data_IF_473922914953
#
_entry.id   IF_473922914953
#
_cell.length_a   1.000
_cell.length_b   1.000
_cell.length_c   1.000
_cell.angle_alpha   90.00
_cell.angle_beta   90.00
_cell.angle_gamma   90.00
#
_symmetry.space_group_name_H-M   'P 1'
#
loop_
_entity.id
_entity.type
_entity.pdbx_description
1 polymer ?
#
# COMPACT_ATOMS: atom_id res chain seq x y z
N UNK A 1 16.05 -2.40 11.27
CA UNK A 1 16.09 -1.21 12.50
C UNK A 1 16.87 -0.10 12.37
N UNK A 2 16.62 0.83 12.30
CA UNK A 2 17.35 1.90 12.44
C UNK A 2 18.27 1.87 13.52
N UNK A 3 19.91 2.33 13.43
CA UNK A 3 20.43 2.71 14.23
C UNK A 3 20.51 4.07 15.17
N UNK A 4 20.25 3.97 15.99
CA UNK A 4 20.16 5.21 17.22
C UNK A 4 20.77 6.21 16.74
N UNK A 5 21.61 6.43 16.08
CA UNK A 5 23.37 7.28 15.34
C UNK A 5 22.20 7.69 14.35
N UNK A 6 21.37 7.20 13.43
CA UNK A 6 20.11 7.34 12.47
C UNK A 6 19.20 7.84 12.38
N UNK A 7 18.67 7.93 14.10
CA UNK A 7 17.51 8.68 14.18
C UNK A 7 17.73 10.50 14.22
N UNK A 8 16.54 11.01 13.58
CA UNK A 8 16.32 12.45 13.47
C UNK A 8 17.05 13.00 15.15
N UNK A 9 17.42 14.22 15.37
CA UNK A 9 17.80 14.45 16.55
C UNK A 9 16.70 14.98 17.15
N UNK A 10 15.48 14.90 17.22
CA UNK A 10 13.87 15.57 17.49
C UNK A 10 13.95 13.95 18.50
N UNK A 11 14.54 12.95 17.45
CA UNK A 11 14.13 11.47 18.35
C UNK A 11 15.11 10.78 19.43
N UNK A 12 16.15 11.51 19.46
CA UNK A 12 17.32 10.67 20.21
C UNK A 12 16.90 11.77 21.71
N UNK A 13 15.90 11.25 22.18
CA UNK A 13 15.46 12.15 23.47
C UNK A 13 15.58 10.58 24.58
N UNK A 14 15.17 10.84 25.98
CA UNK A 14 15.82 9.75 26.87
C UNK A 14 14.22 8.63 26.81
N UNK A 15 13.26 9.50 27.10
CA UNK A 15 12.24 8.47 26.68
C UNK A 15 12.03 7.42 25.22
N UNK A 16 12.16 8.15 24.18
CA UNK A 16 12.75 7.21 23.56
C UNK A 16 13.51 5.97 23.18
N UNK A 17 14.34 6.32 23.74
CA UNK A 17 16.01 5.33 24.03
C UNK A 17 15.29 4.40 24.62
N UNK A 18 14.55 4.38 25.93
CA UNK A 18 13.83 3.52 26.78
C UNK A 18 13.25 2.18 25.70
N UNK A 19 12.39 3.02 24.47
CA UNK A 19 11.46 2.03 23.94
C UNK A 19 12.49 1.49 22.65
N UNK A 20 13.43 2.35 22.48
CA UNK A 20 14.44 1.46 21.24
C UNK A 20 14.99 0.63 22.12
N UNK A 21 15.94 0.76 23.42
CA UNK A 21 15.96 -0.73 24.04
C UNK A 21 15.42 -1.90 24.18
N UNK A 22 14.49 -1.50 24.73
CA UNK A 22 12.95 -2.55 24.73
C UNK A 22 12.95 -3.58 23.17
N UNK A 23 12.76 -2.50 22.04
CA UNK A 23 12.74 -3.19 20.62
C UNK A 23 14.37 -4.09 20.12
N UNK A 24 15.17 -3.59 20.74
CA UNK A 24 16.51 -4.20 20.42
C UNK A 24 16.67 -5.61 21.30
N UNK A 25 16.12 -5.28 22.53
CA UNK A 25 15.88 -7.34 23.28
C UNK A 25 14.75 -8.02 22.56
N UNK A 26 14.08 -7.76 21.71
CA UNK A 26 13.01 -8.26 21.06
C UNK A 26 13.27 -8.59 19.53
N UNK A 27 14.47 -8.15 19.13
CA UNK A 27 14.88 -8.21 18.04
C UNK A 27 14.46 -10.15 16.94
N UNK A 28 14.96 -10.23 18.41
CA UNK A 28 14.96 -12.09 16.98
C UNK A 28 13.11 -12.73 16.63
N UNK A 29 12.35 -12.10 17.96
CA UNK A 29 10.69 -11.84 17.94
C UNK A 29 9.97 -10.94 16.79
N UNK A 30 11.05 -9.70 16.69
CA UNK A 30 10.68 -8.82 15.35
C UNK A 30 10.85 -9.77 13.87
N UNK A 31 12.01 -10.05 13.84
CA UNK A 31 12.50 -11.02 12.34
C UNK A 31 11.61 -12.57 12.76
N UNK A 32 11.24 -13.11 13.47
CA UNK A 32 10.27 -14.33 13.64
C UNK A 32 9.23 -13.97 13.19
N UNK A 33 8.53 -12.68 13.70
CA UNK A 33 6.96 -11.84 13.24
C UNK A 33 6.86 -11.55 11.78
N UNK A 34 8.39 -11.09 11.59
CA UNK A 34 8.46 -10.77 9.74
C UNK A 34 8.73 -11.71 8.86
N UNK A 35 9.15 -12.75 8.98
CA UNK A 35 9.57 -14.05 8.19
C UNK A 35 7.54 -14.30 8.48
N UNK A 36 7.24 -14.61 9.42
CA UNK A 36 5.91 -15.23 9.52
C UNK A 36 4.67 -14.28 8.52
N UNK A 37 4.71 -13.28 8.51
CA UNK A 37 4.38 -12.07 7.90
C UNK A 37 4.45 -12.29 6.67
N UNK A 38 6.15 -12.45 6.11
CA UNK A 38 6.03 -12.52 4.62
C UNK A 38 5.51 -14.02 3.78
N UNK A 39 5.38 -15.20 4.67
CA UNK A 39 5.33 -16.52 4.39
C UNK A 39 3.63 -15.65 4.50
N UNK A 40 2.85 -15.51 5.08
CA UNK A 40 1.61 -15.34 5.33
C UNK A 40 0.89 -14.63 3.90
N UNK A 41 1.76 -13.35 3.93
CA UNK A 41 0.89 -12.37 2.54
C UNK A 41 1.41 -13.69 1.01
N UNK A 42 2.90 -14.10 1.51
CA UNK A 42 3.04 -15.19 0.24
C UNK A 42 1.92 -16.21 -0.17
N UNK A 43 1.23 -16.84 0.80
CA UNK A 43 0.50 -17.88 0.62
C UNK A 43 -0.99 -17.35 0.10
N UNK A 44 -1.42 -16.00 0.96
CA UNK A 44 -2.63 -15.54 0.66
C UNK A 44 -2.39 -14.90 -0.70
N UNK A 45 -1.19 -14.66 -1.03
CA UNK A 45 -0.84 -13.97 -2.71
C UNK A 45 -1.34 -15.11 -3.55
N UNK A 46 -0.60 -15.64 -3.63
CA UNK A 46 -0.85 -17.66 -4.57
C UNK A 46 -2.31 -17.99 -4.47
N UNK A 47 -3.31 -18.15 -3.25
CA UNK A 47 -4.60 -18.08 -3.07
C UNK A 47 -5.18 -17.15 -3.94
N UNK A 48 -5.05 -15.56 -3.68
CA UNK A 48 -5.60 -14.96 -4.35
C UNK A 48 -5.58 -14.84 -5.83
N UNK A 49 -4.44 -14.86 -6.67
CA UNK A 49 -3.68 -15.48 -7.65
C UNK A 49 -5.01 -15.01 -8.95
N UNK A 50 -5.74 -15.98 -8.84
CA UNK A 50 -7.22 -15.92 -9.90
C UNK A 50 -8.03 -15.05 -9.25
N UNK A 51 -8.08 -14.58 -8.61
CA UNK A 51 -9.00 -13.25 -8.46
C UNK A 51 -8.15 -12.25 -8.93
N UNK A 52 -7.21 -11.68 -8.53
CA UNK A 52 -6.49 -10.61 -8.73
C UNK A 52 -6.27 -10.55 -10.44
N UNK A 53 -6.46 -11.98 -11.17
CA UNK A 53 -6.48 -11.94 -12.47
C UNK A 53 -7.83 -11.94 -13.46
N UNK A 54 -8.49 -12.29 -12.33
CA UNK A 54 -9.82 -11.76 -13.50
C UNK A 54 -10.63 -10.10 -12.89
N UNK A 55 -9.82 -9.92 -12.04
CA UNK A 55 -10.35 -8.26 -11.70
C UNK A 55 -9.02 -7.48 -12.77
N UNK A 56 -7.89 -7.72 -12.78
CA UNK A 56 -6.88 -7.31 -13.48
C UNK A 56 -7.77 -7.21 -15.40
N UNK A 57 -8.50 -8.19 -16.00
CA UNK A 57 -9.42 -8.22 -16.73
C UNK A 57 -10.30 -7.45 -16.78
N UNK A 58 -10.79 -7.56 -15.84
CA UNK A 58 -12.23 -6.69 -16.21
C UNK A 58 -12.09 -5.11 -15.91
N UNK A 59 -10.89 -4.74 -15.24
CA UNK A 59 -9.99 -3.34 -15.28
C UNK A 59 -9.56 -3.30 -16.44
N UNK A 60 -9.53 -4.25 -17.32
CA UNK A 60 -8.40 -3.97 -18.94
C UNK A 60 -9.50 -3.32 -19.71
N UNK A 61 -10.89 -4.54 -19.87
CA UNK A 61 -12.23 -4.72 -20.10
C UNK A 61 -12.88 -3.44 -20.45
N UNK A 62 -12.91 -2.90 -18.32
CA UNK A 62 -13.85 -1.22 -18.08
C UNK A 62 -13.40 -0.27 -19.12
N UNK A 63 -12.01 -0.15 -19.06
CA UNK A 63 -11.09 1.16 -19.54
C UNK A 63 -9.51 1.25 -19.98
N UNK A 64 -9.01 1.79 -20.95
CA UNK A 64 -7.75 1.24 -21.84
C UNK A 64 -6.97 2.38 -20.39
N UNK A 65 -5.72 1.30 -20.53
CA UNK A 65 -4.74 1.75 -19.87
C UNK A 65 -3.95 0.70 -18.76
N UNK A 66 -2.92 0.70 -18.05
CA UNK A 66 -2.58 -0.17 -16.87
C UNK A 66 -3.72 -0.57 -16.07
N UNK A 67 -3.52 -1.61 -15.83
CA UNK A 67 -4.56 -2.58 -14.30
C UNK A 67 -4.05 -1.83 -13.35
N UNK A 68 -2.64 -1.16 -12.94
CA UNK A 68 -2.22 -0.81 -11.32
C UNK A 68 -2.08 0.36 -11.82
N UNK A 69 -2.34 1.20 -10.62
CA UNK A 69 -2.11 2.68 -10.49
C UNK A 69 -1.09 2.56 -9.45
N UNK A 70 0.12 3.53 -9.51
CA UNK A 70 1.18 3.95 -8.49
C UNK A 70 1.33 5.36 -7.60
N UNK A 71 0.41 5.03 -6.63
CA UNK A 71 0.20 6.19 -5.63
C UNK A 71 1.58 6.60 -4.64
N UNK A 72 2.06 7.64 -4.91
CA UNK A 72 3.37 7.99 -3.82
C UNK A 72 2.75 8.35 -2.63
N UNK A 73 3.29 7.90 -1.51
CA UNK A 73 2.78 8.08 0.02
C UNK A 73 4.48 8.31 0.11
N UNK A 74 3.84 8.88 1.76
CA UNK A 74 5.21 9.53 2.36
C UNK A 74 5.00 8.84 3.85
N UNK A 75 6.03 8.01 4.52
CA UNK A 75 6.28 7.34 5.65
C UNK A 75 6.75 8.54 6.61
N UNK A 76 6.38 8.06 7.77
CA UNK A 76 6.88 8.69 9.10
C UNK A 76 7.85 9.30 9.41
N UNK A 77 8.66 9.24 8.91
CA UNK A 77 9.83 9.74 8.79
C UNK A 77 10.02 10.59 7.05
N UNK A 78 9.18 10.82 6.37
CA UNK A 78 9.38 11.66 5.26
C UNK A 78 10.02 10.91 4.14
N UNK A 79 10.21 10.02 4.07
CA UNK A 79 10.90 9.08 2.91
C UNK A 79 9.63 8.72 1.70
N UNK A 80 9.40 8.90 0.71
CA UNK A 80 8.39 8.90 -0.01
C UNK A 80 8.65 7.15 -0.60
N UNK A 81 7.13 6.80 -0.46
CA UNK A 81 7.79 5.17 -0.88
C UNK A 81 6.32 5.02 -2.14
N UNK A 82 6.23 3.86 -3.08
CA UNK A 82 4.95 3.72 -4.04
C UNK A 82 4.36 2.74 -3.68
N UNK A 83 3.00 2.83 -3.43
CA UNK A 83 1.90 2.09 -3.26
C UNK A 83 1.08 1.04 -4.40
N UNK A 84 0.90 0.22 -4.63
CA UNK A 84 0.73 -0.69 -5.46
C UNK A 84 -0.98 -0.94 -5.46
N UNK A 85 -2.32 -0.14 -6.28
CA UNK A 85 -3.32 -0.55 -6.17
C UNK A 85 -3.75 -0.86 -7.49
N UNK A 86 -5.01 -0.84 -7.91
CA UNK A 86 -5.63 -1.56 -8.59
C UNK A 86 -6.33 -0.50 -9.23
N UNK A 87 -6.13 -0.05 -10.77
CA UNK A 87 -6.94 1.12 -11.18
C UNK A 87 -8.18 1.13 -11.10
N UNK A 88 -8.94 2.42 -10.40
CA UNK A 88 -10.27 2.52 -10.31
C UNK A 88 -10.49 3.91 -11.36
N UNK A 89 -10.37 4.57 -11.79
CA UNK A 89 -10.42 5.64 -12.65
C UNK A 89 -10.34 5.49 -14.29
N UNK A 90 -10.33 6.45 -14.72
CA UNK A 90 -10.17 6.46 -16.03
C UNK A 90 -8.69 7.04 -16.18
N UNK A 91 -7.31 6.37 -17.28
CA UNK A 91 -6.83 6.98 -18.13
C UNK A 91 -6.37 8.78 -17.98
N UNK A 92 -5.22 9.01 -16.86
CA UNK A 92 -4.80 10.36 -16.76
C UNK A 92 -6.10 11.47 -16.01
N UNK A 93 -6.81 10.46 -14.80
CA UNK A 93 -7.49 11.29 -14.04
C UNK A 93 -7.36 12.25 -13.27
N UNK A 94 -5.66 11.79 -13.24
CA UNK A 94 -4.72 13.20 -12.38
C UNK A 94 -4.65 14.16 -12.77
N UNK A 95 -4.95 14.31 -13.89
CA UNK A 95 -4.78 15.49 -15.04
C UNK A 95 -5.97 16.16 -15.21
N UNK A 96 -7.12 15.59 -14.95
CA UNK A 96 -8.53 16.05 -15.37
C UNK A 96 -9.14 16.30 -13.69
N UNK A 97 -9.16 17.31 -13.35
CA UNK A 97 -9.57 17.90 -11.70
C UNK A 97 -8.85 17.96 -10.77
N UNK A 98 -9.32 18.12 -9.57
CA UNK A 98 -9.00 18.20 -8.19
C UNK A 98 -8.59 16.63 -8.05
N UNK A 99 -6.71 16.82 -7.01
CA UNK A 99 -6.59 15.31 -6.52
C UNK A 99 -7.09 15.05 -5.83
N UNK A 100 -8.67 15.05 -5.19
CA UNK A 100 -9.18 14.70 -4.10
C UNK A 100 -10.18 14.40 -4.60
N UNK A 101 -10.56 12.99 -4.39
CA UNK A 101 -11.87 12.36 -4.89
C UNK A 101 -13.35 12.60 -4.18
N UNK A 102 -14.56 13.19 -5.20
CA UNK A 102 -15.61 12.94 -4.49
C UNK A 102 -16.96 12.07 -4.68
N UNK A 103 -17.90 12.20 -3.96
CA UNK A 103 -18.65 11.50 -3.91
C UNK A 103 -18.75 11.63 -5.56
N UNK A 104 -19.37 10.52 -6.19
CA UNK A 104 -20.06 10.80 -7.13
C UNK A 104 -19.46 10.80 -8.23
N UNK A 105 -17.87 11.10 -8.54
CA UNK A 105 -16.56 11.36 -9.66
C UNK A 105 -17.04 10.85 -10.55
N UNK A 106 -17.23 11.51 -12.08
CA UNK A 106 -17.04 10.97 -12.91
C UNK A 106 -16.40 10.19 -13.59
N UNK A 107 -15.05 10.60 -13.10
CA UNK A 107 -13.98 9.85 -13.56
C UNK A 107 -13.49 8.65 -13.20
N UNK A 108 -14.53 8.01 -12.03
CA UNK A 108 -14.47 6.50 -11.52
C UNK A 108 -15.17 5.10 -12.42
N UNK A 109 -14.43 4.73 -12.85
CA UNK A 109 -15.02 2.95 -13.72
C UNK A 109 -16.27 2.39 -13.08
N UNK A 110 -16.90 2.22 -13.59
CA UNK A 110 -18.23 1.03 -13.15
C UNK A 110 -17.24 0.07 -12.75
N UNK A 111 -16.34 -0.60 -12.80
CA UNK A 111 -15.77 -1.38 -12.64
C UNK A 111 -14.95 -0.84 -11.28
N UNK A 112 -13.93 0.08 -11.66
CA UNK A 112 -13.48 0.98 -10.07
C UNK A 112 -14.55 1.26 -8.91
N UNK A 113 -15.55 1.66 -9.02
CA UNK A 113 -16.83 1.67 -8.53
C UNK A 113 -17.18 0.67 -7.61
N UNK A 114 -17.20 -0.35 -8.14
CA UNK A 114 -17.06 -1.96 -7.20
C UNK A 114 -15.43 -2.17 -6.63
N UNK A 115 -14.93 -1.70 -6.85
CA UNK A 115 -13.51 -2.61 -5.99
C UNK A 115 -13.57 -1.50 -5.11
N UNK A 116 -13.59 -0.07 -5.25
CA UNK A 116 -13.42 0.74 -4.17
C UNK A 116 -14.55 0.78 -2.87
N UNK A 117 -16.04 0.35 -3.46
CA UNK A 117 -16.75 -0.77 -2.11
C UNK A 117 -16.66 -1.72 -1.70
N UNK A 118 -15.89 -2.40 -1.91
CA UNK A 118 -14.99 -3.53 -1.56
C UNK A 118 -14.09 -3.89 -1.11
N UNK A 119 -12.94 -2.36 -1.24
CA UNK A 119 -11.40 -2.52 -0.50
C UNK A 119 -10.75 -3.19 -1.34
N UNK A 120 -10.99 -3.77 -2.62
CA UNK A 120 -10.36 -4.71 -3.56
C UNK A 120 -9.14 -3.98 -4.45
N UNK A 121 -9.55 -2.77 -4.75
CA UNK A 121 -8.69 -1.89 -5.57
C UNK A 121 -7.12 -1.95 -4.43
N UNK A 122 -7.19 -2.36 -3.08
CA UNK A 122 -5.57 -2.25 -2.02
C UNK A 122 -5.18 -3.85 -2.22
N UNK A 123 -5.54 -4.66 -2.84
CA UNK A 123 -5.14 -6.13 -2.66
C UNK A 123 -3.67 -5.96 -3.33
N UNK A 124 -3.60 -5.48 -3.92
CA UNK A 124 -1.91 -5.65 -4.54
C UNK A 124 -0.83 -4.84 -4.05
N UNK A 125 -1.40 -4.44 -2.75
CA UNK A 125 -0.91 -3.87 -1.56
C UNK A 125 -0.20 -4.84 -0.67
N UNK A 126 -0.44 -6.23 -1.07
CA UNK A 126 0.13 -7.44 -0.40
C UNK A 126 1.58 -7.90 -0.70
N UNK A 127 1.89 -7.00 -1.96
CA UNK A 127 3.22 -7.11 -2.77
C UNK A 127 4.10 -6.37 -2.20
#
# INVERSE_FOLDING_TARGET
>A
MCRWDELPQNMQVEEVKKYYDILQRHKASLILKRLFDIIVAGVLLVLLSPLLLILAVCIKLDSKGPVFFRQVRVTTYGKPFRIFKFRTMVNNADKIGTQVTTKGDARITKVGKALRGCRLDELPQLL
#
